data_IF_483348277365
#
_entry.id   IF_483348277365
#
_cell.length_a   1.000
_cell.length_b   1.000
_cell.length_c   1.000
_cell.angle_alpha   90.00
_cell.angle_beta   90.00
_cell.angle_gamma   90.00
#
_symmetry.space_group_name_H-M   'P 1'
#
loop_
_entity.id
_entity.type
_entity.pdbx_description
1 polymer ?
#
# COMPACT_ATOMS: atom_id res chain seq x y z
N UNK A 1 4.07 30.80 7.06
CA UNK A 1 4.35 28.49 6.93
C UNK A 1 5.84 28.34 6.99
N UNK A 2 6.88 29.12 6.35
CA UNK A 2 7.72 28.93 6.32
C UNK A 2 8.97 29.00 7.67
N UNK A 3 8.37 30.31 8.20
CA UNK A 3 8.66 30.27 9.97
C UNK A 3 8.05 29.26 10.70
N UNK A 4 6.66 28.71 10.33
CA UNK A 4 6.32 27.22 11.53
C UNK A 4 7.44 26.02 11.08
N UNK A 5 7.43 25.90 9.99
CA UNK A 5 8.51 24.79 9.39
C UNK A 5 9.65 24.85 9.61
N UNK A 6 10.44 26.04 9.65
CA UNK A 6 11.43 26.74 10.23
C UNK A 6 11.47 25.88 11.76
N UNK A 7 10.57 25.91 12.81
CA UNK A 7 10.36 26.33 14.11
C UNK A 7 10.25 24.34 14.42
N UNK A 8 9.50 23.84 13.67
CA UNK A 8 9.21 22.05 13.86
C UNK A 8 10.95 21.33 13.61
N UNK A 9 11.45 21.57 12.47
CA UNK A 9 12.64 21.68 11.80
C UNK A 9 13.94 21.68 13.08
N UNK A 10 13.36 22.68 14.00
CA UNK A 10 14.72 23.42 15.13
C UNK A 10 14.41 22.74 15.93
N UNK A 11 12.90 22.74 16.50
CA UNK A 11 12.68 21.85 17.55
C UNK A 11 12.30 20.13 17.90
N UNK A 12 12.26 19.43 16.23
CA UNK A 12 12.05 18.11 16.61
C UNK A 12 13.56 17.52 16.97
N UNK A 13 14.75 17.90 16.37
CA UNK A 13 16.25 17.28 17.44
C UNK A 13 16.46 17.95 18.16
N UNK A 14 15.87 18.66 18.68
CA UNK A 14 15.97 19.13 20.24
C UNK A 14 15.28 18.02 21.14
N UNK A 15 14.38 17.92 20.88
CA UNK A 15 12.91 16.61 21.40
C UNK A 15 13.87 15.44 21.16
N UNK A 16 14.22 14.86 20.52
CA UNK A 16 15.13 13.77 19.84
C UNK A 16 16.34 13.89 20.82
N UNK A 17 16.87 14.52 21.11
CA UNK A 17 18.27 14.86 22.12
C UNK A 17 17.68 14.90 23.36
N UNK A 18 16.50 15.36 23.76
CA UNK A 18 16.02 15.77 24.98
C UNK A 18 15.75 13.84 26.23
N UNK A 19 15.06 13.29 24.54
CA UNK A 19 14.82 11.95 24.43
C UNK A 19 15.73 10.90 24.73
N UNK A 20 16.80 11.25 23.79
CA UNK A 20 18.20 9.95 24.18
C UNK A 20 18.69 10.27 25.56
N UNK A 21 18.89 11.98 26.10
CA UNK A 21 19.64 12.20 27.85
C UNK A 21 18.41 11.46 29.07
N UNK A 22 17.70 11.81 28.80
CA UNK A 22 16.28 11.22 29.71
C UNK A 22 15.31 10.06 29.18
N UNK A 23 16.33 8.65 29.34
CA UNK A 23 15.18 7.64 29.12
C UNK A 23 14.32 7.24 30.42
N UNK A 24 14.53 8.07 31.10
CA UNK A 24 13.92 7.45 32.45
C UNK A 24 12.43 7.97 32.86
N UNK A 25 11.85 9.27 31.66
CA UNK A 25 10.83 9.48 31.59
C UNK A 25 9.49 8.90 30.62
N UNK A 26 10.31 7.87 30.23
CA UNK A 26 9.45 7.42 29.19
C UNK A 26 9.31 5.77 29.43
N UNK A 27 8.02 5.04 29.59
CA UNK A 27 7.88 3.54 29.74
C UNK A 27 8.50 2.26 28.87
N UNK A 28 9.01 2.99 27.89
CA UNK A 28 9.50 2.09 26.73
C UNK A 28 10.83 2.08 26.93
N UNK A 29 11.61 2.45 27.94
CA UNK A 29 13.36 1.92 27.66
C UNK A 29 13.65 0.81 29.03
N UNK A 30 12.32 0.91 29.65
CA UNK A 30 13.05 -0.02 30.76
C UNK A 30 13.39 -1.13 30.69
N UNK A 31 13.68 -1.95 29.36
CA UNK A 31 13.73 -3.50 29.31
C UNK A 31 15.41 -3.18 27.70
N UNK A 32 15.28 -2.29 27.96
CA UNK A 32 16.44 -1.87 26.00
C UNK A 32 17.76 -1.46 26.99
N UNK A 33 18.72 -2.37 27.12
CA UNK A 33 20.36 -1.90 26.99
C UNK A 33 20.69 -0.58 26.86
N UNK A 34 21.34 0.19 27.58
CA UNK A 34 21.96 1.40 27.00
C UNK A 34 22.29 1.43 25.48
N UNK A 35 23.04 0.40 25.11
CA UNK A 35 23.74 0.45 23.79
C UNK A 35 22.52 0.46 22.60
N UNK A 36 21.78 -0.27 23.05
CA UNK A 36 20.46 -0.90 21.80
C UNK A 36 19.78 0.66 22.31
N UNK A 37 19.53 1.53 23.59
CA UNK A 37 18.60 2.75 23.16
C UNK A 37 19.17 3.84 22.17
N UNK A 38 20.81 3.17 22.32
CA UNK A 38 21.70 4.30 21.34
C UNK A 38 21.51 4.03 20.06
N UNK A 39 21.56 2.91 19.61
CA UNK A 39 21.15 2.00 18.38
C UNK A 39 19.85 2.47 17.64
N UNK A 40 18.94 2.38 18.62
CA UNK A 40 17.45 2.65 17.82
C UNK A 40 17.28 4.37 17.93
N UNK A 41 18.24 5.35 18.13
CA UNK A 41 18.22 6.44 18.57
C UNK A 41 18.23 7.30 17.18
N UNK A 42 19.49 6.10 16.85
CA UNK A 42 20.68 6.86 15.62
C UNK A 42 19.74 6.20 14.42
N UNK A 43 19.35 5.22 14.31
CA UNK A 43 18.54 4.38 13.17
C UNK A 43 17.29 4.90 13.43
N UNK A 44 16.95 5.70 14.43
CA UNK A 44 15.29 6.73 14.19
C UNK A 44 15.88 7.91 13.25
N UNK A 45 16.94 8.56 13.70
CA UNK A 45 17.43 10.17 13.18
C UNK A 45 17.76 9.72 12.06
N UNK A 46 18.59 8.47 11.29
CA UNK A 46 19.04 8.06 9.93
C UNK A 46 17.56 8.24 9.32
N UNK A 47 16.69 7.35 9.91
CA UNK A 47 15.08 7.64 9.15
C UNK A 47 14.55 9.04 9.11
N UNK A 48 14.69 9.92 9.62
CA UNK A 48 14.12 10.80 9.79
C UNK A 48 15.21 12.01 8.58
N UNK A 49 16.24 11.63 8.85
CA UNK A 49 17.00 12.42 7.77
C UNK A 49 17.06 11.81 6.08
N UNK A 50 16.74 10.85 6.31
CA UNK A 50 16.31 9.95 4.47
C UNK A 50 14.96 11.06 4.56
N UNK A 51 13.64 10.87 5.26
CA UNK A 51 12.92 11.37 5.08
C UNK A 51 13.06 13.20 4.85
N UNK A 52 13.59 13.92 5.84
CA UNK A 52 14.22 15.22 5.43
C UNK A 52 14.47 15.81 4.11
N UNK A 53 15.91 14.51 3.19
CA UNK A 53 16.22 14.77 2.30
C UNK A 53 15.51 14.22 1.02
N UNK A 54 14.48 13.13 1.18
CA UNK A 54 13.12 13.34 0.33
C UNK A 54 12.12 13.85 0.12
N UNK A 55 11.84 14.75 1.62
CA UNK A 55 11.08 15.72 1.66
C UNK A 55 11.32 16.88 1.23
N UNK A 56 12.60 17.49 0.97
CA UNK A 56 13.20 18.62 0.95
C UNK A 56 13.01 19.12 -0.26
N UNK A 57 12.19 20.78 -0.56
CA UNK A 57 12.20 21.12 -1.79
C UNK A 57 13.44 21.57 -2.28
N UNK A 58 13.24 21.25 -3.61
CA UNK A 58 14.68 21.78 -4.14
C UNK A 58 14.55 22.81 -3.88
N UNK A 59 16.04 23.64 -4.17
CA UNK A 59 16.38 24.85 -3.35
C UNK A 59 15.94 25.73 -4.15
N UNK A 60 15.18 25.90 -5.42
CA UNK A 60 14.10 26.85 -6.06
C UNK A 60 13.30 26.67 -6.27
N UNK A 61 12.27 25.89 -5.23
CA UNK A 61 10.67 26.11 -4.99
C UNK A 61 10.65 26.57 -3.73
N UNK A 62 10.20 27.66 -3.70
CA UNK A 62 9.60 28.71 -2.64
C UNK A 62 8.26 28.42 -2.00
N UNK A 63 7.55 27.46 -2.23
CA UNK A 63 6.59 27.10 -1.35
C UNK A 63 6.26 25.61 -1.49
N UNK A 64 6.28 25.12 -0.35
CA UNK A 64 5.48 24.25 -0.49
C UNK A 64 4.14 23.59 -0.94
N UNK A 65 4.11 22.58 -1.52
CA UNK A 65 2.50 22.58 -2.04
C UNK A 65 1.74 22.07 -1.13
N UNK A 66 0.59 22.23 -1.57
CA UNK A 66 -0.16 21.41 0.06
C UNK A 66 -0.54 19.72 -0.32
N UNK A 67 -0.25 19.33 -1.18
CA UNK A 67 0.08 17.72 -1.34
C UNK A 67 1.62 17.36 -0.68
N UNK A 68 2.72 18.31 -0.49
CA UNK A 68 3.52 17.99 0.58
C UNK A 68 2.95 17.59 1.80
N UNK A 69 2.75 18.80 2.47
CA UNK A 69 1.89 19.29 4.17
C UNK A 69 0.91 17.93 4.23
N UNK A 70 -0.18 17.67 3.14
CA UNK A 70 -0.78 16.66 3.51
C UNK A 70 0.45 15.23 3.63
N UNK A 71 0.63 15.17 2.59
CA UNK A 71 1.75 13.66 2.61
C UNK A 71 2.44 13.77 3.82
N UNK A 72 3.12 14.94 4.51
CA UNK A 72 3.48 15.11 5.72
C UNK A 72 2.76 14.72 7.24
N UNK A 73 1.33 15.34 7.18
CA UNK A 73 0.49 15.01 7.99
C UNK A 73 0.04 13.33 8.08
N UNK A 74 0.02 12.81 7.22
CA UNK A 74 -0.11 11.47 7.06
C UNK A 74 0.25 10.17 7.09
N UNK A 75 1.95 11.13 7.19
CA UNK A 75 2.89 10.23 7.73
C UNK A 75 2.96 10.42 9.23
N UNK A 76 2.48 11.74 9.59
CA UNK A 76 2.39 11.73 11.43
C UNK A 76 1.52 10.52 11.85
N UNK A 77 0.54 10.87 11.22
CA UNK A 77 -0.96 10.01 11.67
C UNK A 77 -0.39 8.21 11.60
N UNK A 78 0.29 7.96 10.37
CA UNK A 78 0.45 6.92 10.86
C UNK A 78 1.92 6.17 11.54
N UNK A 79 2.70 7.31 11.82
CA UNK A 79 3.46 7.11 12.58
C UNK A 79 2.72 7.10 14.18
N UNK A 80 1.79 8.11 14.43
CA UNK A 80 1.38 7.95 15.55
C UNK A 80 0.16 6.47 16.18
N UNK A 81 -0.80 6.18 15.06
CA UNK A 81 -1.28 4.89 15.13
C UNK A 81 -0.77 3.58 14.95
N UNK A 82 0.50 4.08 14.44
CA UNK A 82 1.90 2.96 14.78
C UNK A 82 1.60 2.53 16.21
N UNK A 83 2.47 3.95 16.59
CA UNK A 83 2.93 4.07 17.74
C UNK A 83 1.90 3.41 19.21
N UNK A 84 0.13 4.33 18.88
CA UNK A 84 -0.50 3.63 19.46
C UNK A 84 -0.94 2.29 19.32
N UNK A 85 -1.11 1.66 18.26
CA UNK A 85 -1.29 -0.14 18.18
C UNK A 85 -0.15 -0.86 18.77
N UNK A 86 0.93 0.18 18.28
CA UNK A 86 1.94 -1.09 19.77
C UNK A 86 1.72 -0.71 20.96
N UNK A 87 1.25 0.60 21.46
CA UNK A 87 1.22 0.58 23.08
C UNK A 87 -0.28 -0.37 23.38
N UNK A 88 -1.15 -0.01 22.48
CA UNK A 88 -2.53 -1.37 22.88
C UNK A 88 -2.00 -2.74 22.68
N UNK A 89 -0.74 -3.09 21.89
CA UNK A 89 -1.03 -4.42 21.71
C UNK A 89 0.21 -4.96 23.09
N UNK A 90 0.89 -3.97 23.58
CA UNK A 90 1.21 -4.21 25.12
C UNK A 90 0.58 -4.03 26.05
N UNK A 91 -0.76 -3.39 25.56
CA UNK A 91 -1.76 -3.47 26.94
C UNK A 91 -3.04 -4.71 26.96
N UNK A 92 -2.66 -5.55 25.79
CA UNK A 92 -3.48 -7.18 25.56
C UNK A 92 -1.69 -7.65 26.21
N UNK A 93 -0.92 -7.58 26.07
CA UNK A 93 0.14 -7.89 27.00
C UNK A 93 0.29 -7.09 28.40
N UNK A 94 -1.27 -6.78 28.93
CA UNK A 94 -1.38 -6.88 30.60
C UNK A 94 -0.61 -8.28 31.00
N UNK A 95 0.05 -8.31 31.82
CA UNK A 95 0.23 -9.25 32.58
C UNK A 95 0.29 -10.36 33.16
N UNK A 96 0.75 -11.42 32.66
CA UNK A 96 0.99 -12.68 32.94
C UNK A 96 2.55 -12.21 33.73
N UNK A 97 2.31 -11.17 34.61
CA UNK A 97 3.47 -10.97 35.57
C UNK A 97 2.27 -11.82 36.80
N UNK A 98 2.59 -13.18 36.54
CA UNK A 98 2.62 -13.90 37.36
C UNK A 98 3.34 -12.93 38.87
N UNK A 99 3.36 -12.84 39.98
CA UNK A 99 4.59 -13.10 40.64
C UNK A 99 4.86 -14.12 40.61
N UNK A 100 6.10 -14.41 40.12
CA UNK A 100 7.11 -15.51 39.87
C UNK A 100 7.94 -14.13 40.63
N UNK A 101 7.62 -14.40 42.15
CA UNK A 101 8.92 -15.06 43.11
C UNK A 101 9.42 -15.96 42.12
N UNK A 102 10.79 -16.00 41.58
CA UNK A 102 11.79 -16.85 41.21
C UNK A 102 11.58 -18.08 42.01
N UNK A 103 10.76 -19.51 41.59
CA UNK A 103 10.35 -20.52 41.62
C UNK A 103 11.82 -21.03 41.31
N UNK A 104 12.62 -20.78 42.49
CA UNK A 104 13.83 -21.73 42.15
C UNK A 104 13.21 -23.24 41.85
N UNK A 105 13.29 -23.29 40.85
CA UNK A 105 12.86 -24.83 40.47
C UNK A 105 14.25 -25.64 40.55
N UNK A 106 14.10 -26.29 41.54
CA UNK A 106 15.42 -27.07 42.00
C UNK A 106 14.90 -28.24 41.45
N UNK A 107 16.07 -28.94 41.39
CA UNK A 107 16.09 -30.54 40.78
C UNK A 107 15.66 -30.96 41.84
N UNK A 108 14.64 -32.03 41.06
CA UNK A 108 14.09 -32.87 42.34
C UNK A 108 14.69 -33.88 43.18
N UNK A 109 16.16 -34.25 42.54
CA UNK A 109 16.99 -35.06 43.02
C UNK A 109 17.99 -34.37 44.00
N UNK A 110 18.02 -33.47 43.33
CA UNK A 110 18.69 -31.84 44.99
C UNK A 110 17.65 -32.07 46.21
N UNK A 111 16.00 -32.07 45.93
CA UNK A 111 15.30 -32.17 46.78
C UNK A 111 15.12 -33.33 47.22
N UNK A 112 15.07 -34.36 46.93
CA UNK A 112 15.44 -35.63 47.14
C UNK A 112 16.49 -36.13 48.24
N UNK A 113 17.46 -35.49 47.77
CA UNK A 113 18.99 -35.28 48.84
C UNK A 113 19.09 -34.77 49.87
N UNK A 114 18.45 -33.78 50.13
CA UNK A 114 17.88 -32.76 51.04
C UNK A 114 16.87 -33.56 52.20
N UNK A 115 15.59 -33.88 51.63
CA UNK A 115 15.00 -34.91 52.14
C UNK A 115 15.45 -36.21 52.92
N UNK A 116 16.49 -36.92 52.32
CA UNK A 116 16.84 -38.23 52.95
C UNK A 116 18.06 -37.59 54.07
N UNK A 117 18.07 -36.08 54.44
CA UNK A 117 19.20 -35.84 55.36
C UNK A 117 17.97 -35.08 56.20
N UNK A 118 17.33 -34.81 56.29
CA UNK A 118 16.32 -34.17 57.41
C UNK A 118 14.94 -35.13 58.34
N UNK A 119 15.23 -34.33 59.56
CA UNK A 119 14.27 -34.80 60.78
C UNK A 119 12.78 -35.42 60.01
N UNK A 120 12.22 -36.30 60.43
CA UNK A 120 10.68 -36.91 60.09
C UNK A 120 10.14 -35.98 59.91
N UNK A 121 10.14 -35.24 60.79
CA UNK A 121 8.70 -34.12 60.47
C UNK A 121 8.97 -32.88 59.50
N UNK A 122 10.15 -32.78 58.47
CA UNK A 122 10.46 -32.14 57.34
C UNK A 122 10.46 -32.91 56.08
N UNK A 123 10.42 -34.15 56.42
CA UNK A 123 10.48 -35.19 55.34
C UNK A 123 9.06 -35.35 54.27
N UNK A 124 8.24 -35.00 55.26
CA UNK A 124 6.74 -34.68 54.84
C UNK A 124 6.34 -33.40 53.86
N UNK A 125 6.99 -32.62 54.48
CA UNK A 125 6.67 -31.22 53.82
C UNK A 125 7.80 -31.23 52.58
N UNK A 126 8.70 -32.10 52.17
CA UNK A 126 9.74 -32.22 51.50
C UNK A 126 8.81 -32.99 50.36
N UNK A 127 8.47 -34.25 50.62
CA UNK A 127 7.60 -34.77 49.98
C UNK A 127 6.48 -34.46 48.99
N UNK A 128 5.80 -33.75 50.02
CA UNK A 128 4.22 -33.05 49.47
C UNK A 128 5.14 -31.46 48.54
N UNK A 129 5.82 -31.14 48.22
CA UNK A 129 6.49 -30.44 47.54
C UNK A 129 7.11 -31.02 46.31
N UNK A 130 8.13 -32.11 46.20
CA UNK A 130 7.92 -32.80 45.31
C UNK A 130 6.90 -33.19 44.49
N UNK A 131 6.03 -33.71 44.99
CA UNK A 131 4.66 -33.92 44.32
C UNK A 131 3.82 -32.73 43.85
N UNK A 132 3.54 -32.08 44.54
CA UNK A 132 3.24 -30.54 43.98
C UNK A 132 4.19 -29.94 42.58
N UNK A 133 5.58 -29.90 42.59
CA UNK A 133 6.68 -29.72 41.16
C UNK A 133 6.34 -30.99 40.33
N UNK A 134 6.34 -32.10 40.89
CA UNK A 134 6.02 -33.22 39.50
C UNK A 134 4.52 -32.93 38.96
N UNK A 135 3.79 -32.31 39.73
CA UNK A 135 1.99 -32.20 39.22
C UNK A 135 2.08 -30.64 38.39
N UNK A 136 3.20 -30.01 38.07
CA UNK A 136 3.62 -28.77 37.83
C UNK A 136 3.97 -28.91 36.33
N UNK A 137 5.02 -29.70 36.64
CA UNK A 137 6.06 -30.11 35.23
C UNK A 137 4.88 -31.09 34.32
N UNK A 138 4.16 -31.62 34.72
CA UNK A 138 2.93 -32.85 33.78
C UNK A 138 2.06 -31.83 33.26
N UNK A 139 1.64 -31.02 33.82
CA UNK A 139 0.41 -30.02 33.40
C UNK A 139 1.07 -29.14 32.03
N UNK A 140 2.92 -28.65 32.64
CA UNK A 140 3.45 -27.98 31.34
C UNK A 140 3.74 -28.28 30.32
N UNK A 141 3.89 -29.92 30.65
CA UNK A 141 4.60 -31.01 28.96
C UNK A 141 3.31 -31.14 28.42
N UNK A 142 1.90 -31.56 29.10
CA UNK A 142 0.85 -31.22 28.46
C UNK A 142 0.37 -30.30 27.53
N UNK A 143 0.21 -29.13 28.14
CA UNK A 143 0.26 -27.41 27.66
C UNK A 143 1.21 -27.17 26.38
N UNK A 144 2.24 -27.69 26.53
CA UNK A 144 3.37 -27.91 25.40
C UNK A 144 2.84 -28.90 24.15
N UNK A 145 2.53 -30.55 24.60
CA UNK A 145 2.36 -30.85 23.78
C UNK A 145 0.96 -30.36 22.77
N UNK A 146 -0.06 -29.72 23.76
CA UNK A 146 -0.98 -29.38 22.89
C UNK A 146 -0.86 -28.32 21.90
N UNK A 147 0.17 -27.56 22.04
CA UNK A 147 0.38 -26.03 21.31
C UNK A 147 1.08 -26.42 20.44
N UNK A 148 2.06 -27.67 20.85
CA UNK A 148 3.05 -28.56 19.18
C UNK A 148 1.95 -29.32 18.78
N UNK A 149 0.91 -29.54 18.95
CA UNK A 149 -0.51 -29.92 17.92
C UNK A 149 -1.04 -28.95 17.24
N UNK A 150 -0.92 -27.90 18.09
CA UNK A 150 -1.87 -26.74 17.47
C UNK A 150 -1.21 -26.31 15.99
N UNK A 151 0.16 -26.30 16.60
CA UNK A 151 0.96 -25.16 15.36
C UNK A 151 0.84 -26.19 14.16
N UNK A 152 1.09 -27.77 14.38
CA UNK A 152 1.07 -28.74 13.59
C UNK A 152 0.41 -28.69 12.66
N UNK A 153 -1.18 -28.57 13.27
CA UNK A 153 -2.66 -28.42 12.48
C UNK A 153 -2.56 -26.69 11.37
N UNK A 154 -2.09 -25.68 12.48
CA UNK A 154 -1.96 -24.31 11.80
C UNK A 154 -0.98 -24.30 10.54
N UNK A 155 0.41 -25.94 10.63
CA UNK A 155 1.20 -25.45 9.30
C UNK A 155 0.27 -26.75 8.07
N UNK A 156 -0.25 -27.57 8.62
CA UNK A 156 -1.17 -28.33 7.42
C UNK A 156 -2.02 -27.76 7.59
N UNK A 157 -3.26 -26.82 7.98
CA UNK A 157 -3.81 -25.97 7.37
C UNK A 157 -3.09 -24.63 5.78
N UNK A 158 -1.83 -24.09 6.75
CA UNK A 158 -1.43 -22.93 5.51
C UNK A 158 -1.00 -23.44 4.34
N UNK A 159 0.20 -25.04 4.59
CA UNK A 159 0.02 -25.42 3.33
C UNK A 159 -0.73 -26.34 1.95
N UNK A 160 -2.34 -26.31 2.50
CA UNK A 160 -3.55 -26.82 1.88
C UNK A 160 -3.59 -25.11 1.32
N UNK A 161 -3.70 -23.93 2.04
CA UNK A 161 -4.54 -22.81 1.24
C UNK A 161 -3.31 -22.18 0.11
N UNK A 162 -1.75 -22.83 0.44
CA UNK A 162 -1.10 -22.40 -0.21
C UNK A 162 -0.83 -23.22 -1.57
N UNK A 163 -1.29 -24.94 -1.77
CA UNK A 163 -1.79 -25.65 -2.78
C UNK A 163 -2.69 -25.24 -3.40
N UNK A 164 -3.92 -24.25 -2.85
CA UNK A 164 -5.39 -24.07 -3.20
C UNK A 164 -4.71 -22.78 -4.14
N UNK A 165 -4.25 -21.73 -3.53
CA UNK A 165 -3.88 -20.56 -4.21
C UNK A 165 -2.94 -21.07 -5.28
N UNK A 166 -1.79 -21.73 -5.26
CA UNK A 166 -1.12 -22.54 -6.25
C UNK A 166 -1.82 -22.96 -7.59
N UNK A 167 -2.92 -23.15 -7.04
CA UNK A 167 -3.46 -24.17 -8.49
C UNK A 167 -4.60 -23.34 -9.33
N UNK A 168 -5.32 -22.53 -8.44
CA UNK A 168 -5.99 -20.87 -8.94
C UNK A 168 -5.01 -20.07 -9.80
N UNK A 169 -3.84 -19.83 -8.68
CA UNK A 169 -2.94 -18.89 -9.92
C UNK A 169 -2.52 -19.87 -11.37
N UNK A 170 -2.57 -20.66 -11.71
CA UNK A 170 -2.22 -21.85 -12.47
C UNK A 170 -3.41 -22.00 -13.26
N UNK A 171 -5.10 -22.13 -12.95
CA UNK A 171 -5.89 -21.96 -13.78
C UNK A 171 -5.73 -20.42 -14.20
N UNK A 172 -6.17 -19.55 -13.55
CA UNK A 172 -5.76 -17.96 -13.94
C UNK A 172 -4.49 -17.61 -15.16
N UNK A 173 -3.45 -18.33 -15.04
CA UNK A 173 -2.52 -17.91 -15.60
C UNK A 173 -3.26 -18.84 -17.36
N UNK A 174 -3.38 -20.00 -17.22
CA UNK A 174 -4.10 -20.95 -18.28
C UNK A 174 -5.46 -20.21 -19.02
N UNK A 175 -6.09 -19.74 -18.53
CA UNK A 175 -6.73 -18.86 -18.78
C UNK A 175 -6.57 -17.50 -19.82
N UNK A 176 -5.70 -17.29 -19.04
CA UNK A 176 -5.22 -15.75 -19.66
C UNK A 176 -4.31 -16.41 -20.98
N UNK A 177 -3.50 -17.69 -20.84
CA UNK A 177 -3.04 -17.89 -22.37
C UNK A 177 -3.91 -18.10 -23.64
N UNK A 178 -5.03 -18.51 -22.79
CA UNK A 178 -6.07 -18.77 -24.04
C UNK A 178 -6.81 -17.42 -24.45
N UNK A 179 -7.08 -16.82 -23.74
CA UNK A 179 -7.43 -15.47 -24.18
C UNK A 179 -6.66 -14.35 -24.94
N UNK A 180 -5.25 -14.45 -24.54
CA UNK A 180 -4.10 -13.89 -25.51
C UNK A 180 -3.81 -14.72 -26.76
N UNK A 181 -3.93 -16.20 -27.08
CA UNK A 181 -3.78 -16.64 -28.08
C UNK A 181 -5.61 -16.50 -28.83
N UNK A 182 -6.88 -16.75 -28.18
CA UNK A 182 -8.05 -15.81 -28.78
C UNK A 182 -7.41 -14.07 -29.65
N UNK A 183 -7.04 -13.64 -28.62
CA UNK A 183 -6.53 -12.16 -28.82
C UNK A 183 -6.26 -12.10 -30.20
N UNK A 184 -4.70 -12.93 -30.50
CA UNK A 184 -4.26 -12.70 -31.41
C UNK A 184 -5.04 -13.87 -33.46
N UNK A 185 -5.74 -14.92 -33.28
CA UNK A 185 -6.37 -14.64 -33.90
C UNK A 185 -7.36 -13.42 -34.64
N UNK A 186 -8.06 -13.22 -33.84
CA UNK A 186 -9.19 -11.82 -34.04
C UNK A 186 -8.10 -10.73 -34.51
N UNK A 187 -6.89 -10.80 -34.09
CA UNK A 187 -5.96 -9.31 -34.61
C UNK A 187 -5.04 -9.95 -36.17
N UNK A 188 -5.51 -11.19 -35.99
CA UNK A 188 -4.81 -12.03 -37.41
C UNK A 188 -6.36 -11.69 -38.78
N UNK A 189 -7.40 -12.15 -38.19
CA UNK A 189 -8.36 -11.46 -39.15
C UNK A 189 -8.85 -10.75 -39.26
N UNK A 190 -8.57 -9.83 -38.42
CA UNK A 190 -8.64 -8.37 -38.93
C UNK A 190 -7.70 -7.49 -39.75
N UNK A 191 -6.28 -8.21 -39.31
CA UNK A 191 -5.48 -7.87 -40.26
C UNK A 191 -6.06 -8.40 -41.67
N UNK A 192 -6.37 -9.84 -42.10
CA UNK A 192 -6.57 -10.41 -43.55
C UNK A 192 -8.34 -9.26 -43.80
N UNK A 193 -8.72 -9.20 -43.35
CA UNK A 193 -9.65 -7.95 -43.42
C UNK A 193 -9.63 -7.33 -44.03
N UNK A 194 -8.31 -6.13 -43.58
CA UNK A 194 -7.72 -4.42 -43.48
C UNK A 194 -7.46 -5.02 -45.13
N UNK A 195 -6.30 -5.80 -45.24
CA UNK A 195 -5.89 -5.93 -46.64
C UNK A 195 -6.89 -6.47 -47.60
N UNK A 196 -7.95 -6.87 -47.29
CA UNK A 196 -9.06 -7.42 -48.46
C UNK A 196 -9.51 -5.87 -48.97
N UNK A 197 -10.02 -5.04 -47.67
CA UNK A 197 -10.39 -3.90 -48.07
C UNK A 197 -9.84 -2.88 -48.79
N UNK A 198 -8.06 -2.95 -48.60
CA UNK A 198 -7.67 -2.17 -49.51
C UNK A 198 -7.27 -2.24 -50.42
N UNK A 199 -7.47 -4.01 -51.20
CA UNK A 199 -7.21 -3.97 -52.48
C UNK A 199 -9.06 -3.84 -53.29
N UNK A 200 -9.67 -4.00 -52.64
CA UNK A 200 -10.74 -3.42 -53.43
C UNK A 200 -10.83 -1.38 -53.81
N UNK A 201 -10.45 -0.77 -52.22
CA UNK A 201 -10.34 0.70 -52.76
C UNK A 201 -9.28 0.77 -53.94
N UNK A 202 -7.99 -0.30 -54.15
CA UNK A 202 -7.25 0.08 -55.23
C UNK A 202 -8.23 -0.01 -56.51
N UNK A 203 -9.51 -0.55 -56.32
CA UNK A 203 -9.50 -1.22 -58.06
C UNK A 203 -10.26 0.20 -58.68
N UNK A 204 -11.16 0.97 -58.02
CA UNK A 204 -11.96 1.99 -58.04
C UNK A 204 -10.95 3.75 -58.16
N UNK A 205 -10.49 3.54 -59.16
CA UNK A 205 -10.24 5.63 -59.62
C UNK A 205 -11.34 6.25 -59.36
N UNK A 206 -11.13 7.07 -58.27
CA UNK A 206 -12.08 8.69 -58.77
C UNK A 206 -11.22 9.36 -59.20
N UNK A 207 -12.18 10.57 -60.21
CA UNK A 207 -11.82 11.55 -60.67
C UNK A 207 -11.23 12.84 -59.65
N UNK A 208 -10.87 13.65 -59.76
CA UNK A 208 -10.35 14.55 -58.19
C UNK A 208 -11.57 15.96 -58.43
N UNK A 209 -12.03 15.57 -57.50
CA UNK A 209 -13.03 16.34 -57.18
C UNK A 209 -12.46 17.50 -56.08
N UNK A 210 -12.67 19.39 -56.57
CA UNK A 210 -12.28 19.84 -56.18
C UNK A 210 -12.33 20.16 -54.72
N UNK A 211 -11.63 20.41 -53.85
CA UNK A 211 -11.05 20.84 -52.13
C UNK A 211 -12.44 21.75 -51.82
N UNK A 212 -13.61 21.46 -51.34
CA UNK A 212 -14.33 22.18 -50.86
C UNK A 212 -14.13 22.44 -49.56
N UNK A 213 -14.12 24.04 -48.66
CA UNK A 213 -13.96 24.69 -47.49
C UNK A 213 -14.47 23.50 -46.61
N UNK A 214 -14.04 22.99 -45.52
CA UNK A 214 -15.16 22.22 -44.71
C UNK A 214 -16.25 22.76 -43.60
N UNK A 215 -17.16 22.11 -43.89
CA UNK A 215 -18.80 22.83 -43.07
C UNK A 215 -18.09 22.40 -41.79
N UNK A 216 -18.46 23.29 -40.39
CA UNK A 216 -19.01 22.72 -39.34
C UNK A 216 -19.95 22.04 -39.05
N UNK A 217 -20.02 20.72 -39.01
CA UNK A 217 -21.21 19.62 -38.35
C UNK A 217 -20.55 18.92 -38.89
N UNK A 218 -19.83 18.18 -37.77
CA UNK A 218 -19.36 16.61 -37.97
C UNK A 218 -20.23 15.74 -36.17
N UNK A 219 -21.37 15.47 -36.93
CA UNK A 219 -21.77 15.03 -35.97
C UNK A 219 -21.09 14.16 -35.11
N UNK A 220 -20.59 14.27 -33.68
CA UNK A 220 -19.97 13.41 -32.95
C UNK A 220 -20.29 11.75 -32.89
N UNK A 221 -19.99 10.78 -33.64
CA UNK A 221 -19.99 9.54 -33.53
C UNK A 221 -19.71 9.01 -32.19
N UNK A 222 -20.50 9.09 -31.11
CA UNK A 222 -20.20 8.84 -29.96
C UNK A 222 -20.42 7.31 -30.50
N UNK A 223 -19.10 6.04 -30.25
CA UNK A 223 -19.47 4.87 -29.84
C UNK A 223 -19.92 4.13 -28.59
N UNK A 224 -20.23 3.16 -28.34
CA UNK A 224 -20.75 2.61 -27.57
C UNK A 224 -19.91 2.49 -26.08
N UNK A 225 -17.78 2.69 -26.97
CA UNK A 225 -17.07 2.02 -25.57
C UNK A 225 -16.59 3.61 -24.97
N UNK A 226 -16.89 3.70 -23.50
CA UNK A 226 -16.50 4.96 -22.87
C UNK A 226 -15.21 4.90 -22.31
N UNK A 227 -14.20 4.37 -23.43
CA UNK A 227 -13.01 4.79 -22.85
C UNK A 227 -12.39 6.03 -23.67
N UNK A 228 -11.36 6.54 -23.46
CA UNK A 228 -10.57 7.17 -23.97
C UNK A 228 -8.88 7.15 -23.69
N UNK A 229 -8.44 7.54 -24.50
CA UNK A 229 -6.84 7.58 -24.37
C UNK A 229 -6.57 8.64 -24.46
N UNK A 230 -6.18 9.16 -23.62
CA UNK A 230 -5.95 10.83 -23.35
C UNK A 230 -3.76 11.04 -22.76
N UNK A 231 -3.84 11.65 -23.68
CA UNK A 231 -2.20 12.29 -23.24
C UNK A 231 -2.21 13.57 -22.33
N UNK A 232 -1.85 12.94 -21.36
CA UNK A 232 -1.87 14.33 -20.52
C UNK A 232 -0.38 14.53 -20.11
N UNK A 233 -0.02 16.21 -19.69
CA UNK A 233 1.04 15.89 -18.99
C UNK A 233 0.90 16.61 -17.70
N UNK A 234 1.46 15.80 -16.73
CA UNK A 234 1.69 16.45 -15.66
C UNK A 234 1.94 17.76 -15.04
N UNK A 235 2.16 18.23 -13.22
CA UNK A 235 2.82 19.27 -12.57
C UNK A 235 3.88 19.72 -13.13
N UNK A 236 4.72 17.89 -13.48
CA UNK A 236 6.29 17.80 -13.42
C UNK A 236 6.32 18.31 -14.73
N UNK A 237 5.62 18.50 -15.93
CA UNK A 237 6.16 18.59 -17.22
C UNK A 237 6.15 17.26 -18.31
N UNK A 238 5.87 15.98 -17.26
CA UNK A 238 6.60 14.57 -17.81
C UNK A 238 5.02 14.75 -18.86
N UNK A 239 4.65 14.31 -19.98
CA UNK A 239 3.52 13.80 -20.37
C UNK A 239 3.27 12.22 -20.51
N UNK A 240 2.43 11.71 -20.26
CA UNK A 240 1.51 9.86 -20.27
C UNK A 240 0.66 9.85 -21.09
N UNK A 241 0.46 9.09 -21.94
CA UNK A 241 -0.60 8.65 -22.41
C UNK A 241 -1.22 7.45 -21.46
N UNK A 242 -2.21 7.65 -20.97
CA UNK A 242 -3.53 7.01 -20.09
C UNK A 242 -5.08 6.76 -20.66
N UNK A 243 -5.18 5.40 -20.34
CA UNK A 243 -6.51 5.02 -20.76
C UNK A 243 -7.01 5.64 -19.45
N UNK A 244 -8.82 5.65 -19.89
CA UNK A 244 -9.47 6.96 -19.34
C UNK A 244 -10.94 6.43 -19.43
N UNK A 245 -11.48 6.08 -17.97
CA UNK A 245 -13.23 6.06 -18.30
C UNK A 245 -13.58 7.74 -17.78
N UNK A 246 -14.12 8.74 -18.62
CA UNK A 246 -14.52 9.81 -17.80
C UNK A 246 -15.61 9.56 -17.19
N UNK A 247 -16.17 10.77 -16.25
CA UNK A 247 -17.28 10.19 -14.93
C UNK A 247 -18.10 11.89 -14.78
N UNK A 248 -17.07 13.08 -14.74
CA UNK A 248 -18.06 14.24 -13.96
C UNK A 248 -16.89 14.95 -14.74
N UNK A 249 -17.45 15.80 -15.74
CA UNK A 249 -16.80 17.04 -15.95
C UNK A 249 -17.51 18.17 -14.94
N UNK A 250 -16.38 19.18 -14.43
CA UNK A 250 -16.58 20.55 -13.54
C UNK A 250 -15.52 21.29 -13.86
N UNK A 251 -16.06 22.46 -13.27
CA UNK A 251 -15.28 23.48 -12.79
C UNK A 251 -14.91 23.90 -10.86
N UNK A 252 -13.82 23.81 -11.44
CA UNK A 252 -12.68 23.70 -10.33
C UNK A 252 -12.96 24.99 -9.20
N UNK A 253 -12.75 25.24 -7.86
CA UNK A 253 -12.51 26.51 -7.17
C UNK A 253 -11.81 27.63 -8.04
N UNK A 254 -10.85 27.30 -8.46
CA UNK A 254 -9.59 28.13 -9.30
C UNK A 254 -10.22 28.41 -10.53
N UNK A 255 -11.56 28.18 -11.09
CA UNK A 255 -12.27 28.42 -12.48
C UNK A 255 -11.70 27.34 -13.74
N UNK A 256 -10.77 26.63 -13.37
CA UNK A 256 -10.04 25.74 -14.57
C UNK A 256 -11.33 24.44 -14.56
N UNK A 257 -11.50 24.12 -15.72
CA UNK A 257 -12.23 22.72 -16.12
C UNK A 257 -11.92 21.51 -15.71
N UNK A 258 -12.23 20.43 -14.88
CA UNK A 258 -11.11 19.38 -14.33
C UNK A 258 -12.56 18.18 -14.81
N UNK A 259 -11.60 17.26 -15.26
CA UNK A 259 -12.58 16.05 -15.71
C UNK A 259 -12.14 14.71 -14.55
N UNK A 260 -13.19 14.12 -14.04
CA UNK A 260 -12.95 13.15 -13.00
C UNK A 260 -13.23 11.98 -13.77
N UNK A 261 -12.32 11.25 -13.68
CA UNK A 261 -11.96 9.42 -14.58
C UNK A 261 -11.70 8.98 -13.80
N UNK A 262 -11.77 7.27 -14.43
CA UNK A 262 -11.40 6.36 -14.32
C UNK A 262 -10.04 5.92 -14.53
N UNK A 263 -9.00 6.37 -13.73
CA UNK A 263 -7.45 6.13 -14.51
C UNK A 263 -7.23 3.94 -14.48
N UNK A 264 -7.66 3.73 -15.98
CA UNK A 264 -7.18 1.92 -15.97
C UNK A 264 -6.03 1.91 -15.43
N UNK A 265 -5.15 2.28 -15.92
CA UNK A 265 -3.61 1.91 -15.09
C UNK A 265 -3.25 1.95 -13.94
N UNK A 266 -3.76 2.91 -13.02
CA UNK A 266 -4.02 3.01 -11.67
C UNK A 266 -4.82 2.86 -10.85
N UNK A 267 -5.97 1.84 -11.75
CA UNK A 267 -7.01 1.22 -11.09
C UNK A 267 -7.31 2.04 -9.94
N UNK A 268 -7.95 3.90 -10.02
CA UNK A 268 -8.62 4.68 -9.26
C UNK A 268 -9.37 5.73 -10.23
N UNK A 269 -9.69 6.04 -9.40
CA UNK A 269 -10.69 7.50 -9.91
C UNK A 269 -9.17 8.96 -9.35
N UNK A 270 -9.30 9.65 -10.80
CA UNK A 270 -8.63 10.96 -10.64
C UNK A 270 -9.35 11.92 -10.97
N UNK A 271 -8.77 13.07 -10.69
CA UNK A 271 -9.27 14.23 -11.30
C UNK A 271 -7.96 14.80 -12.17
N UNK A 272 -8.33 15.44 -13.92
CA UNK A 272 -7.33 15.86 -14.57
C UNK A 272 -8.35 17.16 -15.03
N UNK A 273 -6.81 18.20 -14.98
CA UNK A 273 -7.15 19.22 -15.47
C UNK A 273 -7.57 19.20 -16.88
N UNK A 274 -8.26 19.97 -17.84
CA UNK A 274 -8.76 19.63 -19.39
C UNK A 274 -7.93 20.96 -20.26
N UNK A 275 -7.20 21.65 -19.64
CA UNK A 275 -5.93 22.20 -20.28
C UNK A 275 -4.77 21.78 -20.26
N UNK A 276 -4.45 20.60 -19.81
CA UNK A 276 -3.06 19.77 -19.23
C UNK A 276 -3.76 18.51 -20.17
N UNK A 277 -4.97 18.64 -21.01
CA UNK A 277 -4.98 17.85 -22.10
C UNK A 277 -4.04 17.76 -23.52
N UNK A 278 -3.44 17.24 -23.89
CA UNK A 278 -2.46 17.61 -24.95
C UNK A 278 -3.25 16.98 -26.40
N UNK A 279 -3.91 15.60 -25.90
CA UNK A 279 -4.61 14.81 -27.02
C UNK A 279 -5.70 13.84 -26.54
N UNK A 280 -6.62 13.56 -26.47
CA UNK A 280 -7.93 13.22 -26.54
C UNK A 280 -8.18 12.07 -27.66
N UNK A 281 -7.99 11.18 -27.82
CA UNK A 281 -8.87 10.17 -28.27
C UNK A 281 -9.94 8.93 -28.27
N UNK A 282 -10.80 8.92 -29.00
CA UNK A 282 -11.58 8.14 -28.36
C UNK A 282 -12.64 7.73 -29.86
N UNK A 283 -13.04 6.51 -29.72
CA UNK A 283 -13.50 5.33 -30.76
C UNK A 283 -12.72 5.94 -31.89
N UNK A 284 -11.76 5.93 -32.40
CA UNK A 284 -10.54 6.25 -33.56
C UNK A 284 -10.74 7.71 -33.81
N UNK A 285 -11.49 8.95 -33.79
CA UNK A 285 -11.24 10.00 -33.53
C UNK A 285 -10.35 10.67 -32.82
N UNK A 286 -9.66 11.51 -33.08
CA UNK A 286 -8.43 12.30 -31.90
C UNK A 286 -8.86 13.86 -32.06
N UNK A 287 -8.80 14.71 -31.03
CA UNK A 287 -9.12 15.91 -30.39
C UNK A 287 -7.90 16.18 -29.91
N UNK A 288 -7.35 17.73 -30.26
CA UNK A 288 -6.03 18.29 -29.79
C UNK A 288 -6.66 19.61 -29.33
N UNK A 289 -7.50 20.14 -29.78
CA UNK A 289 -8.12 21.26 -29.79
C UNK A 289 -8.83 21.61 -28.24
N UNK A 290 -8.82 22.61 -27.27
CA UNK A 290 -9.41 22.60 -26.08
C UNK A 290 -11.03 22.38 -25.93
N UNK A 291 -11.02 23.39 -26.77
CA UNK A 291 -12.83 23.08 -27.08
C UNK A 291 -13.62 21.98 -27.56
N UNK A 292 -12.86 21.12 -28.33
CA UNK A 292 -13.51 19.81 -28.88
C UNK A 292 -12.90 18.83 -28.08
N UNK A 293 -12.27 18.78 -27.05
CA UNK A 293 -11.88 18.14 -26.12
C UNK A 293 -13.28 18.38 -24.92
N UNK A 294 -12.86 19.95 -24.81
CA UNK A 294 -14.44 19.50 -23.50
C UNK A 294 -15.58 19.34 -24.09
N UNK A 295 -16.36 19.37 -25.26
CA UNK A 295 -17.21 19.00 -26.10
C UNK A 295 -17.24 17.24 -26.11
N UNK A 296 -16.45 16.80 -26.39
CA UNK A 296 -16.48 15.21 -26.31
C UNK A 296 -16.48 15.01 -24.95
N UNK A 297 -15.60 15.18 -24.18
CA UNK A 297 -16.28 14.88 -23.01
C UNK A 297 -17.18 15.19 -22.00
N UNK A 298 -18.22 16.04 -22.27
CA UNK A 298 -19.03 16.96 -21.93
C UNK A 298 -20.47 15.61 -22.67
N UNK A 299 -20.08 15.09 -24.12
CA UNK A 299 -20.86 14.20 -25.12
C UNK A 299 -21.16 12.73 -24.25
N UNK A 300 -19.84 12.26 -23.85
CA UNK A 300 -19.02 11.19 -23.28
C UNK A 300 -20.04 11.00 -21.94
N UNK A 301 -19.61 11.85 -21.08
CA UNK A 301 -20.46 11.90 -19.61
C UNK A 301 -22.01 12.00 -20.10
N UNK A 302 -22.97 12.65 -20.61
CA UNK A 302 -24.19 12.28 -20.95
C UNK A 302 -24.35 10.76 -21.09
N UNK A 303 -23.82 9.82 -21.83
CA UNK A 303 -24.10 8.47 -22.40
C UNK A 303 -24.01 7.44 -21.30
N UNK A 304 -23.01 7.91 -19.78
CA UNK A 304 -22.79 7.06 -19.04
C UNK A 304 -23.84 7.55 -17.93
#
# INVERSE_FOLDING_TARGET
>A
MATFFATVILLLPILLVWWLISPIHYPFTQNLSRPKIILHGILALLVLLIILAITAPPADQSTPEASDIIGLLLAMVALATLITKSIKTKKSRISVQAETKPVIIQDPRELQKEAEKSQPNEAKDYQARIEEEAKIRATQDAQFQAQQEELKQALASLQEELRATKTELSQTQDKLTEKNSALEEVLQSTKELLESQQHEQQSTKPEPKKIQKPAPNHDLVLGDDSVCIMVYTGSDGKTSSRPIIPRELKINKNGDWVISAVDIDASRVKSFRVDRISHLSHNGQEFTHQDDILSTLRAIEITL
#
